data_IF_672542232196
#
_entry.id   IF_672542232196
#
_cell.length_a   1.000
_cell.length_b   1.000
_cell.length_c   1.000
_cell.angle_alpha   90.00
_cell.angle_beta   90.00
_cell.angle_gamma   90.00
#
_symmetry.space_group_name_H-M   'P 1'
#
loop_
_entity.id
_entity.type
_entity.pdbx_description
1 polymer ?
#
# COMPACT_ATOMS: atom_id res chain seq x y z
N UNK A 1 -3.91 -1.07 -10.16
CA UNK A 1 -4.28 0.59 -10.19
C UNK A 1 -5.44 1.14 -9.29
N UNK A 2 -6.45 0.57 -9.62
CA UNK A 2 -7.62 0.72 -9.23
C UNK A 2 -8.01 0.48 -7.38
N UNK A 3 -7.24 -0.47 -6.97
CA UNK A 3 -7.47 -0.68 -5.31
C UNK A 3 -6.54 -0.04 -4.68
N UNK A 4 -5.32 0.43 -5.24
CA UNK A 4 -4.65 0.74 -4.21
C UNK A 4 -4.57 2.88 -4.29
N UNK A 5 -5.71 3.68 -5.53
CA UNK A 5 -6.44 4.56 -4.96
C UNK A 5 -7.41 4.67 -4.86
N UNK A 6 -8.37 3.15 -4.55
CA UNK A 6 -9.29 3.63 -3.46
C UNK A 6 -8.80 3.75 -2.28
N UNK A 7 -7.98 2.84 -2.21
CA UNK A 7 -7.07 2.51 -0.47
C UNK A 7 -6.55 3.95 -0.21
N UNK A 8 -5.75 4.23 -0.99
CA UNK A 8 -5.61 6.08 -1.35
C UNK A 8 -6.44 6.85 -0.48
N UNK A 9 -7.60 6.39 -1.47
CA UNK A 9 -9.14 7.62 -0.94
C UNK A 9 -9.77 7.13 0.42
N UNK A 10 -9.39 6.14 0.74
CA UNK A 10 -10.01 5.53 2.17
C UNK A 10 -9.15 6.38 3.43
N UNK A 11 -7.46 6.30 3.07
CA UNK A 11 -7.21 6.75 4.34
C UNK A 11 -7.21 8.19 4.20
N UNK A 12 -7.09 9.09 3.24
CA UNK A 12 -6.97 10.54 3.06
C UNK A 12 -8.44 10.77 3.38
N UNK A 13 -9.90 10.34 3.21
CA UNK A 13 -11.27 10.14 3.37
C UNK A 13 -11.63 10.31 5.08
N UNK A 14 -10.74 9.34 5.95
CA UNK A 14 -10.95 8.54 6.70
C UNK A 14 -9.84 9.59 7.98
N UNK A 15 -8.72 10.26 7.33
CA UNK A 15 -7.92 11.04 7.93
C UNK A 15 -7.16 9.96 9.19
N UNK A 16 -6.94 8.81 8.85
CA UNK A 16 -5.77 7.71 9.20
C UNK A 16 -4.70 7.70 8.83
N UNK A 17 -4.30 8.98 8.50
CA UNK A 17 -2.21 9.09 7.65
C UNK A 17 -1.06 8.11 8.64
N UNK A 18 -1.42 8.52 9.84
CA UNK A 18 -0.96 7.92 11.16
C UNK A 18 -0.91 6.45 11.66
N UNK A 19 -1.87 6.21 11.39
CA UNK A 19 -2.41 4.87 11.89
C UNK A 19 -2.30 3.79 10.58
N UNK A 20 -1.78 4.36 9.53
CA UNK A 20 -1.88 3.55 7.85
C UNK A 20 0.23 3.66 7.91
N UNK A 21 0.47 2.77 7.39
CA UNK A 21 1.70 1.84 6.84
C UNK A 21 1.46 1.37 5.54
N UNK A 22 2.62 0.98 5.27
CA UNK A 22 2.68 0.65 3.51
C UNK A 22 3.99 -0.63 3.29
N UNK A 23 3.91 -1.52 3.28
CA UNK A 23 5.19 -2.14 3.63
C UNK A 23 5.18 -3.22 1.80
N UNK A 24 6.21 -3.31 1.01
CA UNK A 24 6.24 -3.15 -1.00
C UNK A 24 7.40 -4.19 -0.67
N UNK A 25 7.14 -5.49 -1.30
CA UNK A 25 8.36 -6.66 -1.63
C UNK A 25 8.09 -7.08 -2.85
N UNK A 26 9.49 -7.58 -3.46
CA UNK A 26 9.52 -7.99 -4.67
C UNK A 26 8.37 -9.82 -4.56
N UNK A 27 8.07 -10.22 -5.26
CA UNK A 27 7.73 -11.58 -4.88
C UNK A 27 8.37 -12.17 -6.75
N UNK A 28 8.14 -13.54 -7.08
CA UNK A 28 8.31 -14.09 -8.60
C UNK A 28 7.02 -13.69 -9.48
N UNK A 29 5.93 -13.12 -8.79
CA UNK A 29 4.49 -12.61 -9.85
C UNK A 29 4.24 -11.36 -9.85
N UNK A 30 5.42 -10.44 -8.94
CA UNK A 30 5.36 -9.01 -9.29
C UNK A 30 5.84 -8.49 -7.70
N UNK A 31 4.98 -7.38 -7.61
CA UNK A 31 4.73 -6.62 -5.84
C UNK A 31 3.91 -7.01 -5.36
N UNK A 32 4.29 -7.60 -3.81
CA UNK A 32 3.57 -7.85 -2.84
C UNK A 32 3.36 -6.62 -2.32
N UNK A 33 2.19 -6.53 -1.99
CA UNK A 33 1.83 -4.78 -1.23
C UNK A 33 1.41 -5.19 0.29
N UNK A 34 1.68 -4.90 1.24
CA UNK A 34 0.70 -4.97 2.48
C UNK A 34 0.69 -3.80 3.23
N UNK A 35 -0.84 -3.10 3.20
CA UNK A 35 -1.48 -2.52 3.71
C UNK A 35 -1.57 -2.70 5.24
N UNK A 36 -1.05 -2.01 6.10
CA UNK A 36 -1.14 -2.37 7.82
C UNK A 36 -1.63 -1.15 7.87
N UNK A 37 -2.94 -1.27 8.96
CA UNK A 37 -4.04 -0.55 9.48
C UNK A 37 -3.76 -0.49 10.88
N UNK A 38 -3.48 -0.11 12.03
CA UNK A 38 -3.71 -0.11 13.11
C UNK A 38 -5.28 -0.36 13.55
N UNK A 39 -5.60 -1.48 14.59
CA UNK A 39 -6.27 -1.99 15.48
C UNK A 39 -7.25 -0.50 15.79
N UNK A 40 -6.96 0.22 16.43
CA UNK A 40 -7.47 1.76 16.73
C UNK A 40 -8.31 2.42 16.18
N UNK A 41 -8.37 1.73 14.48
CA UNK A 41 -9.40 2.26 13.54
C UNK A 41 -10.64 2.05 13.80
N UNK A 42 -11.82 2.95 13.90
CA UNK A 42 -13.32 2.43 13.99
C UNK A 42 -13.40 1.48 12.70
N UNK A 43 -14.61 0.15 12.77
CA UNK A 43 -14.88 -0.76 12.34
C UNK A 43 -15.53 -0.10 11.07
N UNK A 44 -15.93 1.01 10.32
CA UNK A 44 -16.43 1.66 9.11
C UNK A 44 -15.77 1.68 8.13
N UNK A 45 -13.74 2.15 8.90
CA UNK A 45 -12.47 2.41 8.24
C UNK A 45 -12.15 0.91 7.79
N UNK A 46 -12.40 -0.46 8.46
CA UNK A 46 -11.74 -1.61 8.52
C UNK A 46 -12.81 -1.93 6.92
N UNK A 47 -14.12 -1.54 6.96
CA UNK A 47 -15.15 -2.14 6.22
C UNK A 47 -14.39 -1.38 4.36
N UNK A 48 -14.56 -0.22 4.76
CA UNK A 48 -14.11 0.46 3.23
C UNK A 48 -12.57 0.26 2.80
N UNK A 49 -11.73 -0.36 4.00
CA UNK A 49 -10.57 -0.46 3.52
C UNK A 49 -10.25 -2.09 2.96
N UNK A 50 -10.95 -3.19 3.44
CA UNK A 50 -11.29 -4.23 2.78
C UNK A 50 -11.83 -3.77 1.45
N UNK A 51 -13.47 -3.34 1.00
CA UNK A 51 -13.69 -3.14 -0.44
C UNK A 51 -12.65 -2.33 -1.03
N UNK A 52 -11.77 -1.55 -0.57
CA UNK A 52 -10.51 -1.28 -1.44
C UNK A 52 -9.97 -2.08 -1.84
N UNK A 53 -9.58 -3.65 -1.44
CA UNK A 53 -8.34 -4.87 -1.92
C UNK A 53 -9.28 -5.14 -3.07
N UNK A 54 -8.57 -5.38 -4.45
CA UNK A 54 -9.00 -6.67 -5.49
C UNK A 54 -9.43 -7.70 -4.75
N UNK A 55 -10.34 -8.62 -5.57
CA UNK A 55 -10.93 -9.97 -5.10
C UNK A 55 -10.06 -10.81 -4.71
N UNK A 56 -8.86 -10.97 -5.05
CA UNK A 56 -7.68 -11.78 -4.66
C UNK A 56 -6.98 -11.87 -3.57
N UNK A 57 -8.17 -10.40 -2.70
CA UNK A 57 -6.81 -9.47 -1.69
C UNK A 57 -6.80 -10.18 -0.16
N UNK A 58 -6.30 -10.41 0.63
CA UNK A 58 -6.24 -10.70 2.02
C UNK A 58 -6.39 -9.88 3.36
N UNK A 59 -6.76 -11.01 4.00
CA UNK A 59 -7.18 -9.89 5.28
C UNK A 59 -6.43 -10.58 6.37
N UNK A 60 -5.48 -10.09 7.30
CA UNK A 60 -4.70 -11.01 8.34
C UNK A 60 -5.08 -10.15 9.38
N UNK A 61 -4.59 -10.69 11.06
CA UNK A 61 -4.10 -9.58 11.98
C UNK A 61 -2.51 -10.05 12.11
N UNK A 62 -1.77 -8.92 12.42
CA UNK A 62 -0.81 -9.22 12.57
C UNK A 62 0.09 -7.98 13.24
N UNK A 63 1.64 -7.48 13.87
CA UNK A 63 2.41 -6.78 14.56
C UNK A 63 2.81 -6.20 13.30
N UNK A 64 2.23 -4.35 13.63
CA UNK A 64 3.49 -3.75 12.90
C UNK A 64 5.08 -3.88 12.80
N UNK A 65 5.43 -3.92 12.36
CA UNK A 65 7.19 -4.55 12.37
C UNK A 65 8.26 -3.18 12.84
N UNK A 66 8.03 -2.23 12.52
CA UNK A 66 8.32 -1.05 13.47
C UNK A 66 7.76 -0.55 14.97
N UNK A 67 6.59 -0.81 15.17
CA UNK A 67 5.99 -0.15 16.75
C UNK A 67 5.55 -1.63 17.70
N UNK A 68 5.89 -2.67 16.58
CA UNK A 68 5.37 -3.88 17.65
C UNK A 68 3.34 -3.73 17.82
N UNK A 69 3.04 -2.56 17.24
CA UNK A 69 1.35 -2.53 17.67
C UNK A 69 0.51 -3.57 16.71
N UNK A 70 -0.84 -3.91 17.05
CA UNK A 70 -1.40 -4.72 16.59
C UNK A 70 -1.97 -3.89 15.28
N UNK A 71 -1.84 -4.59 14.04
CA UNK A 71 -2.35 -4.10 12.52
C UNK A 71 -3.25 -5.25 11.99
N UNK A 72 -4.26 -4.75 11.54
CA UNK A 72 -4.67 -6.02 10.08
C UNK A 72 -3.67 -5.52 8.87
N UNK A 73 -3.29 -6.47 8.35
CA UNK A 73 -2.63 -6.55 7.30
C UNK A 73 -3.36 -6.64 6.30
N UNK A 74 -3.87 -5.94 5.03
CA UNK A 74 -4.42 -6.11 4.29
C UNK A 74 -3.64 -6.46 2.57
N UNK A 75 -3.53 -7.88 1.73
CA UNK A 75 -2.75 -7.93 1.31
C UNK A 75 -2.99 -8.26 0.04
N UNK A 76 -2.05 -8.07 -1.25
CA UNK A 76 -2.11 -8.32 -2.63
C UNK A 76 -1.20 -8.22 -3.10
N UNK A 77 -0.98 -8.88 -4.14
CA UNK A 77 0.03 -9.04 -5.45
C UNK A 77 -0.34 -7.83 -6.66
N UNK A 78 0.29 -7.63 -7.16
CA UNK A 78 0.34 -6.59 -8.27
C UNK A 78 1.52 -7.14 -9.53
N UNK A 79 0.75 -7.55 -10.31
CA UNK A 79 1.58 -8.54 -11.54
C UNK A 79 2.58 -7.85 -11.93
N UNK A 80 3.93 -7.98 -12.93
CA UNK A 80 4.70 -7.73 -13.42
C UNK A 80 5.76 -6.37 -12.85
N UNK A 81 5.52 -5.75 -11.65
CA UNK A 81 6.22 -4.59 -10.81
C UNK A 81 7.62 -5.02 -10.60
N UNK A 82 9.06 -4.59 -10.44
CA UNK A 82 10.17 -4.79 -10.22
C UNK A 82 10.40 -3.19 -9.22
N UNK A 83 10.93 -4.42 -7.92
CA UNK A 83 10.86 -3.37 -6.30
C UNK A 83 12.16 -2.57 -6.71
N UNK A 84 13.21 -2.93 -7.58
CA UNK A 84 14.15 -1.99 -7.98
C UNK A 84 13.99 -0.90 -8.39
N UNK A 85 13.18 -1.06 -9.23
CA UNK A 85 12.63 0.37 -10.37
C UNK A 85 11.88 1.31 -9.20
N UNK A 86 11.00 0.69 -8.60
CA UNK A 86 10.09 0.83 -7.12
C UNK A 86 11.01 2.20 -6.66
N UNK A 87 12.29 1.74 -5.58
CA UNK A 87 13.12 2.11 -5.08
C UNK A 87 13.89 3.23 -5.42
N UNK A 88 14.50 3.12 -7.26
CA UNK A 88 15.45 4.19 -8.04
C UNK A 88 14.35 5.35 -7.89
N UNK A 89 12.89 5.27 -8.46
CA UNK A 89 11.89 5.79 -8.35
C UNK A 89 11.95 6.66 -7.23
N UNK A 90 11.99 6.41 -5.72
CA UNK A 90 11.61 6.39 -4.46
C UNK A 90 12.87 7.23 -3.84
N UNK A 91 13.89 6.50 -4.07
CA UNK A 91 15.47 7.15 -3.55
C UNK A 91 16.15 8.54 -3.62
N UNK A 92 15.24 8.83 -4.92
CA UNK A 92 15.54 10.90 -4.93
C UNK A 92 15.58 11.34 -3.92
N UNK A 93 14.89 10.77 -2.69
CA UNK A 93 14.06 12.03 -1.63
C UNK A 93 14.10 11.10 -0.37
N UNK A 94 14.72 11.91 0.87
CA UNK A 94 15.78 11.49 1.48
C UNK A 94 14.45 11.12 2.85
N UNK A 95 14.47 10.20 3.61
CA UNK A 95 14.16 9.53 4.90
C UNK A 95 12.81 10.18 5.13
N UNK A 96 11.95 9.42 5.99
CA UNK A 96 10.88 9.44 6.66
C UNK A 96 9.14 9.47 5.53
N UNK A 97 9.19 8.94 4.68
CA UNK A 97 8.27 8.42 4.00
C UNK A 97 6.75 7.65 5.11
N UNK A 98 6.40 8.54 5.68
CA UNK A 98 5.12 7.87 6.28
C UNK A 98 4.13 6.90 5.13
N UNK A 99 3.35 5.68 5.89
CA UNK A 99 2.65 4.71 4.92
C UNK A 99 1.89 5.25 3.62
N UNK A 100 1.98 6.80 3.62
CA UNK A 100 0.47 7.09 3.27
C UNK A 100 1.56 7.57 1.93
N UNK A 101 2.38 7.92 1.96
CA UNK A 101 3.34 8.86 0.93
C UNK A 101 3.88 7.35 0.38
N UNK A 102 4.18 6.96 1.21
CA UNK A 102 4.72 5.72 0.31
C UNK A 102 3.67 4.66 -0.91
N UNK A 103 2.07 5.09 -0.63
CA UNK A 103 1.55 4.68 -0.85
C UNK A 103 1.17 5.62 -2.65
N UNK A 104 1.48 6.91 -2.27
CA UNK A 104 1.33 7.46 -3.29
C UNK A 104 2.53 7.63 -4.27
N UNK A 105 3.37 7.23 -4.04
CA UNK A 105 4.87 7.13 -4.41
C UNK A 105 4.90 5.62 -5.34
N UNK A 106 4.18 4.52 -4.91
CA UNK A 106 3.55 3.09 -5.79
C UNK A 106 2.93 3.56 -6.55
N UNK A 107 1.76 4.58 -6.67
CA UNK A 107 1.00 4.22 -7.53
C UNK A 107 1.06 5.36 -8.48
N UNK A 108 2.32 6.59 -8.16
CA UNK A 108 2.65 7.08 -9.81
C UNK A 108 4.06 6.44 -10.19
N UNK A 109 4.93 5.13 -9.50
CA UNK A 109 5.71 4.55 -10.37
C UNK A 109 4.53 3.78 -11.26
N UNK A 110 3.70 3.19 -10.75
CA UNK A 110 2.82 2.21 -11.72
C UNK A 110 2.18 2.76 -12.66
N UNK A 111 1.91 4.28 -12.80
CA UNK A 111 1.35 5.29 -13.72
C UNK A 111 2.10 5.38 -14.34
N UNK A 112 3.66 5.62 -14.38
CA UNK A 112 4.63 5.85 -15.26
C UNK A 112 4.88 4.58 -15.93
N UNK A 113 4.93 3.01 -15.28
CA UNK A 113 5.26 2.26 -16.05
C UNK A 113 4.19 1.82 -16.73
N UNK A 114 2.44 2.26 -16.84
CA UNK A 114 1.65 1.85 -17.42
C UNK A 114 1.44 2.73 -18.94
N UNK A 115 2.00 3.78 -18.86
CA UNK A 115 2.07 4.83 -19.88
C UNK A 115 3.98 4.74 -20.65
N UNK A 116 4.84 4.10 -19.99
CA UNK A 116 5.30 3.56 -20.61
C UNK A 116 5.14 1.87 -21.83
N UNK A 117 4.25 1.18 -21.22
CA UNK A 117 3.99 0.07 -21.72
C UNK A 117 2.89 -0.13 -22.68
N UNK A 118 2.36 1.06 -22.96
CA UNK A 118 1.06 1.64 -23.85
C UNK A 118 2.15 2.29 -25.21
N UNK A 119 2.99 2.25 -25.49
CA UNK A 119 3.72 2.89 -26.09
C UNK A 119 4.43 1.88 -27.04
#
# INVERSE_FOLDING_TARGET
>A
MLSLKAMREVIERQGIHELYDLKVEQTNEGLAVTHMISTEVKGNVLKAAKAALPPEGQVERGEHPQTGQPVYLLQHVIKGGRLADLEKDILSDKQQYNGFMRLQNLITYLERRAKRENK
#
